data_IF_959122988217
#
_entry.id   IF_959122988217
#
_cell.length_a   1.000
_cell.length_b   1.000
_cell.length_c   1.000
_cell.angle_alpha   90.00
_cell.angle_beta   90.00
_cell.angle_gamma   90.00
#
_symmetry.space_group_name_H-M   'P 1'
#
loop_
_entity.id
_entity.type
_entity.pdbx_description
1 polymer ?
#
# COMPACT_ATOMS: atom_id res chain seq x y z
N UNK A 1 -17.70 14.43 6.84
CA UNK A 1 -16.44 13.82 6.94
C UNK A 1 -14.95 15.09 6.76
N UNK A 2 -14.12 15.14 7.60
CA UNK A 2 -12.71 16.34 7.55
C UNK A 2 -11.65 15.29 7.10
N UNK A 3 -11.17 16.12 5.92
CA UNK A 3 -10.09 15.29 4.98
C UNK A 3 -9.01 16.50 5.33
N UNK A 4 -7.65 16.37 5.56
CA UNK A 4 -6.46 16.88 5.97
C UNK A 4 -5.99 17.22 4.03
N UNK A 5 -5.60 18.69 4.35
CA UNK A 5 -5.52 18.83 3.14
C UNK A 5 -4.55 20.47 2.92
N UNK A 6 -3.38 19.77 2.31
CA UNK A 6 -2.44 20.96 2.50
C UNK A 6 -2.21 21.54 3.79
N UNK A 7 -1.99 20.85 4.88
CA UNK A 7 -2.01 21.93 6.40
C UNK A 7 -2.80 21.67 7.05
N UNK A 8 -4.38 22.12 6.64
CA UNK A 8 -5.45 21.83 7.59
C UNK A 8 -6.67 21.29 7.46
N UNK A 9 -7.58 20.70 8.13
CA UNK A 9 -8.93 20.26 8.07
C UNK A 9 -9.94 20.70 7.57
N UNK A 10 -10.26 20.28 6.06
CA UNK A 10 -11.42 20.75 5.84
C UNK A 10 -12.59 19.76 5.80
N UNK A 11 -13.78 20.52 4.81
CA UNK A 11 -14.80 19.93 4.51
C UNK A 11 -14.88 18.62 3.46
N UNK A 12 -15.52 17.39 3.34
CA UNK A 12 -14.94 17.11 2.06
C UNK A 12 -15.33 17.36 0.62
N UNK A 13 -16.54 18.68 1.14
CA UNK A 13 -17.45 19.26 -0.15
C UNK A 13 -16.11 20.45 -0.75
N UNK A 14 -15.14 21.03 0.15
CA UNK A 14 -14.07 21.78 -0.13
C UNK A 14 -12.60 21.11 -0.48
N UNK A 15 -12.81 19.88 -0.21
CA UNK A 15 -11.18 19.09 -0.18
C UNK A 15 -10.90 18.74 -1.95
N UNK A 16 -10.47 19.62 -2.36
CA UNK A 16 -10.39 19.89 -4.02
C UNK A 16 -8.85 20.11 -4.08
N UNK A 17 -8.27 19.42 -5.67
CA UNK A 17 -7.30 19.54 -5.86
C UNK A 17 -7.31 19.60 -7.85
N UNK A 18 -6.02 20.68 -7.54
CA UNK A 18 -6.31 21.50 -9.49
C UNK A 18 -6.29 20.50 -10.36
N UNK A 19 -7.27 20.88 -11.52
CA UNK A 19 -6.88 20.17 -12.73
C UNK A 19 -5.24 20.08 -13.60
N UNK A 20 -4.60 20.91 -13.18
CA UNK A 20 -3.24 21.29 -13.50
C UNK A 20 -2.56 20.17 -12.37
N UNK A 21 -3.43 19.64 -11.92
CA UNK A 21 -1.96 18.90 -10.93
C UNK A 21 -1.75 17.93 -11.76
N UNK A 22 -0.67 17.28 -11.68
CA UNK A 22 0.73 16.57 -12.10
C UNK A 22 0.07 14.65 -11.85
N UNK A 23 -0.56 14.73 -10.37
CA UNK A 23 -0.91 13.57 -10.13
C UNK A 23 -2.24 13.21 -10.97
N UNK A 24 -3.03 14.09 -11.21
CA UNK A 24 -4.47 14.42 -12.06
C UNK A 24 -3.75 13.88 -13.56
N UNK A 25 -3.07 14.61 -13.91
CA UNK A 25 -2.43 14.64 -15.20
C UNK A 25 -1.55 13.22 -15.98
N UNK A 26 -0.89 13.30 -15.23
CA UNK A 26 0.23 11.61 -14.79
C UNK A 26 0.73 11.00 -14.27
N UNK A 27 -0.70 10.66 -12.98
CA UNK A 27 -0.11 9.90 -12.17
C UNK A 27 1.14 10.07 -11.75
N UNK A 28 1.75 11.27 -11.74
CA UNK A 28 2.71 11.76 -10.70
C UNK A 28 2.66 11.83 -9.48
N UNK A 29 2.74 11.01 -8.41
CA UNK A 29 2.47 11.09 -7.23
C UNK A 29 2.51 9.88 -6.77
N UNK A 30 3.17 9.59 -5.40
CA UNK A 30 2.71 8.50 -4.69
C UNK A 30 2.04 8.39 -3.40
N UNK A 31 1.16 6.93 -2.79
CA UNK A 31 0.41 7.15 -2.05
C UNK A 31 0.54 5.91 -0.18
N UNK A 32 0.19 6.15 0.21
CA UNK A 32 -0.34 4.99 1.47
C UNK A 32 -1.65 4.57 1.77
N UNK A 33 -2.12 3.16 1.86
CA UNK A 33 -3.14 2.93 2.55
C UNK A 33 -2.86 2.15 3.98
N UNK A 34 -3.18 2.79 4.76
CA UNK A 34 -2.85 2.36 6.33
C UNK A 34 -4.23 2.19 7.27
N UNK A 35 -4.53 1.44 8.00
CA UNK A 35 -5.17 0.61 8.93
C UNK A 35 -4.92 1.27 10.11
N UNK A 36 -6.07 1.41 10.61
CA UNK A 36 -5.88 2.38 12.37
C UNK A 36 -7.09 0.91 12.86
N UNK A 37 -6.76 0.74 14.19
CA UNK A 37 -7.68 -0.48 14.88
C UNK A 37 -7.43 0.76 16.49
N UNK A 38 -8.72 0.87 17.42
CA UNK A 38 -9.09 1.29 18.00
C UNK A 38 -8.47 3.06 18.64
N UNK A 39 -8.38 3.53 17.15
CA UNK A 39 -7.37 4.91 16.95
C UNK A 39 -5.74 4.79 17.33
N UNK A 40 -5.57 3.66 17.11
CA UNK A 40 -4.03 3.36 16.85
C UNK A 40 -3.85 3.38 15.46
N UNK A 41 -2.91 3.55 14.81
CA UNK A 41 -2.07 3.53 13.63
C UNK A 41 -1.16 3.00 13.92
N UNK A 42 -2.24 1.35 12.73
CA UNK A 42 -0.49 0.20 12.55
C UNK A 42 0.47 0.88 11.59
N UNK A 43 1.58 0.42 12.43
CA UNK A 43 2.86 0.61 11.62
C UNK A 43 2.90 1.88 10.85
N UNK A 44 2.82 3.13 11.87
CA UNK A 44 2.52 4.31 11.15
C UNK A 44 4.17 4.55 10.58
N UNK A 45 5.10 4.27 11.35
CA UNK A 45 6.20 4.42 11.27
C UNK A 45 6.81 4.09 9.77
N UNK A 46 6.63 2.28 10.04
CA UNK A 46 6.84 2.20 8.66
C UNK A 46 6.44 2.66 7.06
N UNK A 47 5.06 2.93 7.13
CA UNK A 47 4.55 3.56 6.21
C UNK A 47 4.96 4.74 5.85
N UNK A 48 5.34 5.72 6.78
CA UNK A 48 5.97 6.99 6.83
C UNK A 48 7.51 6.79 6.00
N UNK A 49 8.29 5.76 6.47
CA UNK A 49 9.55 5.34 5.79
C UNK A 49 9.37 4.78 4.15
N UNK A 50 8.25 4.28 3.99
CA UNK A 50 8.22 3.39 2.81
C UNK A 50 7.79 4.91 1.84
N UNK A 51 6.62 5.85 2.28
CA UNK A 51 6.70 7.06 1.42
C UNK A 51 7.45 7.85 0.93
N UNK A 52 8.36 7.98 2.26
CA UNK A 52 10.06 9.35 1.85
C UNK A 52 10.89 8.45 1.00
N UNK A 53 10.92 7.34 1.27
CA UNK A 53 11.59 6.54 0.29
C UNK A 53 11.47 6.18 -0.94
N UNK A 54 9.93 6.72 -1.36
CA UNK A 54 9.15 6.68 -2.60
C UNK A 54 9.43 7.91 -2.85
N UNK A 55 9.52 8.89 -2.28
CA UNK A 55 9.24 10.37 -2.47
C UNK A 55 10.74 10.93 -3.02
N UNK A 56 11.72 10.08 -2.91
CA UNK A 56 13.04 10.44 -2.87
C UNK A 56 13.69 9.87 -4.06
N UNK A 57 12.98 8.55 -4.60
CA UNK A 57 13.17 7.63 -5.21
C UNK A 57 12.57 8.42 -6.93
N UNK A 58 11.31 8.96 -6.80
CA UNK A 58 10.76 10.15 -7.64
C UNK A 58 11.43 11.70 -7.59
N UNK A 59 12.54 11.42 -6.51
CA UNK A 59 12.36 13.57 -6.40
C UNK A 59 11.76 14.12 -6.33
N UNK A 60 9.94 14.31 -5.76
CA UNK A 60 8.92 14.49 -5.05
C UNK A 60 9.17 14.96 -3.67
N UNK A 61 9.13 16.62 -3.58
CA UNK A 61 9.24 16.83 -2.41
C UNK A 61 8.46 16.83 -1.58
N UNK A 62 8.47 16.26 -0.35
CA UNK A 62 7.30 16.27 0.17
C UNK A 62 7.26 17.96 1.41
N UNK A 63 6.46 18.51 1.43
CA UNK A 63 6.94 19.68 2.29
C UNK A 63 6.42 20.02 3.59
N UNK A 64 6.78 18.37 4.28
CA UNK A 64 6.51 18.28 5.59
C UNK A 64 7.75 17.40 6.05
N UNK A 65 7.85 17.27 7.25
CA UNK A 65 8.48 16.28 7.92
C UNK A 65 8.07 15.38 8.59
N UNK A 66 8.76 14.12 8.62
CA UNK A 66 7.94 12.85 8.80
C UNK A 66 7.07 12.40 10.08
N UNK A 67 7.47 13.11 11.06
CA UNK A 67 6.48 14.08 12.16
C UNK A 67 5.70 14.61 12.11
N UNK A 68 6.05 15.30 11.40
CA UNK A 68 4.84 16.80 10.63
C UNK A 68 3.35 15.63 10.65
N UNK A 69 4.04 15.02 9.48
CA UNK A 69 2.96 14.19 8.27
C UNK A 69 2.39 13.03 9.22
N UNK A 70 3.18 12.66 10.28
CA UNK A 70 2.60 11.53 10.69
C UNK A 70 1.51 12.30 12.27
N UNK A 71 1.70 13.30 12.44
CA UNK A 71 0.64 14.10 13.42
C UNK A 71 -0.45 14.49 13.08
N UNK A 72 -0.04 14.66 11.55
CA UNK A 72 -1.69 14.92 10.44
C UNK A 72 -2.00 13.88 10.35
N UNK A 73 -1.30 12.51 9.90
CA UNK A 73 -2.31 10.90 10.23
C UNK A 73 -3.10 11.48 11.09
N UNK A 74 -2.83 11.25 11.97
CA UNK A 74 -3.38 11.49 13.69
C UNK A 74 -4.44 12.21 14.15
N UNK A 75 -4.33 13.46 13.14
CA UNK A 75 -5.23 14.58 13.52
C UNK A 75 -5.79 14.17 12.83
N UNK A 76 -6.36 13.54 11.47
CA UNK A 76 -6.88 13.51 10.36
C UNK A 76 -7.69 12.09 10.83
N UNK A 77 -7.28 11.32 11.53
CA UNK A 77 -8.20 9.77 12.37
C UNK A 77 -8.68 10.60 13.55
N UNK A 78 -8.49 11.09 14.40
CA UNK A 78 -9.14 11.96 15.47
C UNK A 78 -10.49 12.48 14.87
N UNK A 79 -10.56 13.37 13.38
CA UNK A 79 -11.53 14.29 13.48
C UNK A 79 -11.86 13.45 13.04
N UNK A 80 -12.03 12.25 12.17
CA UNK A 80 -12.83 11.14 11.25
C UNK A 80 -13.85 11.01 12.64
N UNK A 81 -13.77 10.79 13.96
CA UNK A 81 -14.45 9.78 14.67
C UNK A 81 -14.89 8.19 14.82
N UNK A 82 -13.86 8.25 13.91
CA UNK A 82 -13.97 6.49 13.82
C UNK A 82 -12.80 5.96 14.48
N UNK A 83 -13.12 4.64 14.99
CA UNK A 83 -12.30 3.49 16.14
C UNK A 83 -11.69 2.93 15.67
N UNK A 84 -12.05 2.68 14.10
CA UNK A 84 -11.29 1.73 13.20
C UNK A 84 -11.89 2.10 11.64
N UNK A 85 -10.31 1.66 10.88
CA UNK A 85 -10.62 2.49 9.63
C UNK A 85 -9.09 2.42 8.79
N UNK A 86 -9.75 2.77 7.81
CA UNK A 86 -8.61 2.57 6.65
C UNK A 86 -8.09 4.38 6.57
N UNK A 87 -6.77 4.81 6.33
CA UNK A 87 -6.31 5.70 5.67
C UNK A 87 -5.63 6.05 4.22
N UNK A 88 -6.03 6.90 3.52
CA UNK A 88 -5.66 7.09 2.43
C UNK A 88 -4.57 8.59 1.92
N UNK A 89 -3.37 8.65 2.39
CA UNK A 89 -2.43 9.39 2.36
C UNK A 89 -1.58 9.61 0.71
N UNK A 90 -1.84 10.86 0.17
CA UNK A 90 -1.75 10.60 -1.36
C UNK A 90 -0.85 12.15 -1.12
N UNK A 91 0.38 12.03 -1.91
CA UNK A 91 1.24 13.45 -2.21
C UNK A 91 1.38 13.16 -3.81
N UNK A 92 1.03 14.15 -4.25
CA UNK A 92 1.07 14.58 -5.97
C UNK A 92 2.07 15.75 -6.07
N UNK A 93 2.52 15.50 -7.14
CA UNK A 93 3.43 16.25 -7.46
C UNK A 93 3.17 17.97 -7.64
N UNK A 94 1.87 18.11 -7.74
CA UNK A 94 1.36 19.67 -7.39
C UNK A 94 1.23 20.26 -8.93
N UNK A 95 0.96 21.14 -9.11
CA UNK A 95 0.13 22.29 -10.19
C UNK A 95 1.70 22.26 -10.52
N UNK A 96 1.45 22.05 -12.07
CA UNK A 96 2.23 22.86 -12.97
C UNK A 96 1.68 23.12 -14.30
N UNK A 97 2.61 23.08 -15.64
CA UNK A 97 2.36 23.01 -16.96
C UNK A 97 1.61 21.93 -17.34
N UNK A 98 1.36 21.79 -18.93
CA UNK A 98 1.00 20.84 -19.19
C UNK A 98 2.17 19.66 -20.04
N UNK A 99 3.46 20.89 -19.53
CA UNK A 99 5.08 19.59 -20.47
C UNK A 99 5.20 18.76 -18.97
N UNK A 100 6.04 17.63 -19.41
CA UNK A 100 6.16 16.43 -18.42
C UNK A 100 7.39 16.64 -17.58
N UNK A 101 7.55 17.74 -17.79
CA UNK A 101 8.92 17.98 -16.75
C UNK A 101 8.23 18.57 -15.12
N UNK A 102 8.70 17.46 -14.50
CA UNK A 102 8.35 17.43 -13.09
C UNK A 102 8.85 18.41 -11.92
N UNK A 103 10.04 19.46 -12.56
CA UNK A 103 10.76 20.53 -11.82
C UNK A 103 9.79 21.69 -11.96
N UNK A 104 8.63 21.67 -12.97
CA UNK A 104 7.82 22.83 -13.51
C UNK A 104 6.99 23.22 -12.23
N UNK A 105 6.46 22.11 -11.19
CA UNK A 105 5.70 22.33 -10.24
C UNK A 105 6.14 22.58 -9.19
N UNK A 106 5.88 23.41 -8.55
CA UNK A 106 6.49 24.63 -7.36
C UNK A 106 6.41 24.20 -5.95
N UNK A 107 5.39 23.29 -5.84
CA UNK A 107 4.74 22.48 -4.55
C UNK A 107 4.38 21.33 -4.80
N UNK A 108 4.36 20.17 -3.92
CA UNK A 108 3.53 18.96 -4.13
C UNK A 108 2.24 19.29 -3.37
N UNK A 109 1.03 18.56 -3.80
CA UNK A 109 -0.15 18.53 -2.66
C UNK A 109 -0.43 17.41 -2.24
N UNK A 110 -0.41 17.22 -0.63
CA UNK A 110 -0.89 16.47 0.33
C UNK A 110 -2.01 16.52 0.66
N UNK A 111 -2.39 15.25 0.69
CA UNK A 111 -3.94 15.06 1.01
C UNK A 111 -4.17 13.73 2.20
N UNK A 112 -4.81 13.63 2.81
CA UNK A 112 -5.20 12.41 3.40
C UNK A 112 -6.38 12.21 4.38
N UNK A 113 -7.51 11.08 3.75
CA UNK A 113 -8.64 10.92 4.30
C UNK A 113 -8.41 9.95 5.45
N UNK A 114 -9.29 9.56 6.24
CA UNK A 114 -9.50 8.39 7.12
C UNK A 114 -11.36 8.18 7.15
N UNK A 115 -11.68 6.75 6.18
CA UNK A 115 -12.32 6.36 6.58
C UNK A 115 -12.84 5.06 6.80
N UNK A 116 -13.98 4.27 7.02
CA UNK A 116 -14.00 3.07 7.05
C UNK A 116 -14.00 2.40 5.14
N UNK A 117 -13.30 1.33 5.60
CA UNK A 117 -13.25 0.37 4.86
C UNK A 117 -13.83 -1.15 4.69
N UNK A 118 -14.16 -1.80 3.70
CA UNK A 118 -14.89 -3.14 3.66
C UNK A 118 -14.07 -3.70 2.04
N UNK A 119 -13.39 -3.99 2.36
CA UNK A 119 -12.33 -4.68 1.02
C UNK A 119 -13.21 -6.11 0.23
N UNK A 120 -13.29 -6.98 1.13
CA UNK A 120 -13.80 -8.49 1.06
C UNK A 120 -14.88 -8.45 2.03
N UNK A 121 -16.15 -9.51 1.51
CA UNK A 121 -17.30 -10.52 2.27
C UNK A 121 -16.78 -10.83 3.36
N UNK A 122 -16.87 -10.40 4.71
CA UNK A 122 -16.40 -11.32 5.88
C UNK A 122 -16.38 -12.87 6.18
N UNK A 123 -16.93 -13.21 4.99
CA UNK A 123 -17.37 -14.84 4.78
C UNK A 123 -16.04 -15.43 3.65
N UNK A 124 -14.98 -14.41 3.17
CA UNK A 124 -13.93 -14.66 2.49
C UNK A 124 -13.12 -15.10 3.46
N UNK A 125 -12.60 -14.89 4.97
CA UNK A 125 -12.07 -14.99 5.89
C UNK A 125 -12.03 -16.56 6.53
N UNK A 126 -13.44 -17.05 6.32
CA UNK A 126 -13.54 -18.16 6.75
C UNK A 126 -13.29 -19.26 5.08
N UNK A 127 -13.70 -18.95 4.18
CA UNK A 127 -13.98 -19.64 3.00
C UNK A 127 -13.04 -19.15 1.56
N UNK A 128 -12.17 -18.75 2.29
CA UNK A 128 -10.63 -18.38 1.07
C UNK A 128 -11.38 -17.65 0.06
N UNK A 129 -11.10 -17.27 -0.49
CA UNK A 129 -10.73 -16.26 -2.29
C UNK A 129 -10.27 -17.33 -3.02
N UNK A 130 -11.07 -17.13 -4.19
CA UNK A 130 -10.62 -17.82 -5.07
C UNK A 130 -10.11 -16.62 -6.52
N UNK A 131 -8.84 -17.11 -7.12
CA UNK A 131 -8.13 -16.13 -7.76
C UNK A 131 -8.26 -16.70 -9.38
N UNK A 132 -7.83 -15.83 -10.47
CA UNK A 132 -6.94 -16.45 -11.71
C UNK A 132 -6.00 -15.92 -11.68
N UNK A 133 -4.86 -16.38 -12.91
CA UNK A 133 -4.04 -15.97 -12.72
C UNK A 133 -4.47 -14.85 -14.10
N UNK A 134 -3.82 -13.50 -14.04
CA UNK A 134 -3.76 -12.24 -15.20
C UNK A 134 -2.86 -12.47 -16.34
N UNK A 135 -3.23 -12.49 -17.17
CA UNK A 135 -2.85 -12.13 -18.59
C UNK A 135 -1.72 -10.77 -18.66
N UNK A 136 -2.47 -9.77 -17.73
CA UNK A 136 -1.28 -8.88 -17.67
C UNK A 136 -0.07 -8.89 -16.94
N UNK A 137 0.45 -8.65 -17.10
CA UNK A 137 1.99 -8.80 -16.62
C UNK A 137 2.60 -7.88 -15.47
N UNK A 138 2.99 -8.11 -14.30
CA UNK A 138 3.45 -6.66 -13.51
C UNK A 138 4.16 -6.42 -13.93
N UNK A 139 4.63 -4.93 -13.95
CA UNK A 139 5.62 -3.90 -13.86
C UNK A 139 6.58 -4.55 -13.68
N UNK A 140 7.97 -4.35 -14.94
CA UNK A 140 9.27 -4.96 -14.77
C UNK A 140 9.80 -3.49 -13.45
N UNK A 141 11.04 -3.78 -12.84
CA UNK A 141 11.56 -3.01 -12.25
C UNK A 141 12.10 -1.86 -12.40
N UNK A 142 12.58 -2.14 -14.20
CA UNK A 142 13.03 -1.10 -14.30
C UNK A 142 12.20 -0.31 -15.39
N UNK A 143 10.96 -0.49 -15.43
CA UNK A 143 10.56 0.78 -16.09
C UNK A 143 9.76 1.43 -14.93
N UNK A 144 7.97 1.17 -14.16
CA UNK A 144 7.97 1.74 -13.33
C UNK A 144 7.75 0.74 -11.95
N UNK A 145 8.89 1.08 -11.42
CA UNK A 145 9.32 -0.13 -10.14
C UNK A 145 8.05 -0.40 -9.56
N UNK A 146 7.44 -1.09 -9.61
CA UNK A 146 6.91 -1.64 -8.06
C UNK A 146 7.07 -1.43 -6.99
N UNK A 147 7.98 -1.11 -6.56
CA UNK A 147 8.27 -0.84 -5.07
C UNK A 147 8.22 0.48 -4.89
N UNK A 148 7.83 1.26 -5.88
CA UNK A 148 7.49 2.65 -5.28
C UNK A 148 5.69 2.50 -5.73
N UNK A 149 5.50 3.12 -4.71
CA UNK A 149 4.48 2.99 -4.62
C UNK A 149 3.29 4.52 -5.01
N UNK A 150 3.58 4.20 -6.47
CA UNK A 150 3.29 5.48 -7.30
C UNK A 150 1.00 5.44 -7.20
N UNK A 151 1.23 6.68 -7.58
CA UNK A 151 -0.44 7.02 -8.51
C UNK A 151 -0.56 6.11 -9.68
N UNK A 152 0.29 5.28 -10.14
CA UNK A 152 0.78 4.53 -11.71
C UNK A 152 -0.34 3.25 -11.54
N UNK A 153 -1.65 2.92 -11.39
CA UNK A 153 -1.83 1.82 -10.82
C UNK A 153 -2.48 0.95 -12.01
N UNK A 154 -2.50 1.68 -13.26
CA UNK A 154 -3.28 1.33 -14.05
C UNK A 154 -3.31 -0.51 -14.74
N UNK A 155 -2.40 -0.69 -14.60
CA UNK A 155 -1.21 -2.04 -15.05
C UNK A 155 -2.31 -2.50 -13.60
N UNK A 156 -2.26 -3.05 -12.46
CA UNK A 156 -3.09 -3.42 -11.52
C UNK A 156 -4.52 -3.53 -11.69
N UNK A 157 -5.13 -1.85 -11.84
CA UNK A 157 -6.69 -2.10 -11.94
C UNK A 157 -6.74 -2.89 -13.49
N UNK A 158 -5.91 -3.15 -15.11
CA UNK A 158 -6.11 -3.96 -15.97
C UNK A 158 -5.81 -5.30 -15.14
N UNK A 159 -5.33 -6.10 -14.32
CA UNK A 159 -5.31 -7.28 -13.86
C UNK A 159 -6.75 -7.54 -12.92
N UNK A 160 -6.78 -6.56 -12.29
CA UNK A 160 -8.30 -6.38 -11.33
C UNK A 160 -9.62 -6.88 -12.47
N UNK A 161 -9.57 -6.40 -13.76
CA UNK A 161 -10.57 -5.89 -14.74
C UNK A 161 -10.76 -7.47 -15.15
N UNK A 162 -9.81 -8.27 -15.38
CA UNK A 162 -10.08 -9.81 -15.47
C UNK A 162 -10.21 -10.78 -14.50
N UNK A 163 -10.02 -10.36 -13.33
CA UNK A 163 -10.56 -11.26 -12.52
C UNK A 163 -12.12 -10.97 -11.91
N UNK A 164 -12.59 -9.70 -12.18
CA UNK A 164 -14.34 -9.67 -11.78
C UNK A 164 -14.82 -9.93 -13.02
N UNK A 165 -14.05 -9.64 -14.45
CA UNK A 165 -15.07 -10.48 -15.32
C UNK A 165 -15.26 -11.75 -15.32
N UNK A 166 -14.30 -12.56 -14.87
CA UNK A 166 -14.34 -13.86 -14.48
C UNK A 166 -14.77 -14.42 -13.12
N UNK A 167 -15.38 -13.54 -12.46
CA UNK A 167 -15.99 -13.51 -11.37
C UNK A 167 -15.06 -13.93 -10.17
N UNK A 168 -14.02 -13.73 -10.20
CA UNK A 168 -12.71 -14.19 -9.15
C UNK A 168 -13.18 -12.55 -8.07
N UNK A 169 -12.59 -12.62 -6.87
CA UNK A 169 -11.89 -12.06 -6.11
C UNK A 169 -10.83 -11.11 -6.53
N UNK A 170 -10.00 -12.02 -7.19
CA UNK A 170 -8.36 -11.17 -7.17
C UNK A 170 -7.58 -12.09 -8.49
N UNK A 171 -6.65 -11.29 -9.01
CA UNK A 171 -5.64 -12.24 -9.79
C UNK A 171 -4.46 -12.10 -9.47
N UNK A 172 -3.62 -13.54 -9.53
CA UNK A 172 -2.25 -13.52 -9.26
C UNK A 172 -2.04 -13.05 -10.67
N UNK A 173 -1.07 -11.86 -10.40
CA UNK A 173 0.62 -11.29 -11.36
C UNK A 173 1.86 -12.10 -11.50
N UNK A 174 1.87 -12.06 -12.56
CA UNK A 174 3.51 -12.84 -12.86
C UNK A 174 3.99 -11.39 -13.89
N UNK A 175 5.24 -11.78 -13.15
CA UNK A 175 6.65 -11.06 -14.20
C UNK A 175 6.87 -11.37 -15.37
N UNK A 176 7.69 -10.53 -16.30
CA UNK A 176 7.98 -10.80 -17.99
C UNK A 176 8.81 -12.22 -17.52
N UNK A 177 9.03 -12.89 -16.89
CA UNK A 177 9.73 -14.05 -16.57
C UNK A 177 9.02 -15.74 -16.32
N UNK A 178 7.87 -15.22 -15.93
CA UNK A 178 6.80 -16.47 -15.82
C UNK A 178 6.77 -16.39 -14.64
N UNK A 179 7.40 -15.82 -13.18
CA UNK A 179 7.31 -16.09 -12.05
C UNK A 179 6.32 -15.09 -11.39
N UNK A 180 5.75 -15.90 -10.25
CA UNK A 180 4.88 -14.65 -9.52
C UNK A 180 5.53 -13.76 -8.69
N UNK A 181 4.88 -12.18 -9.18
CA UNK A 181 5.24 -11.31 -8.52
C UNK A 181 4.43 -10.95 -7.16
N UNK A 182 2.66 -10.64 -7.41
CA UNK A 182 1.47 -10.31 -6.17
C UNK A 182 0.77 -10.42 -6.79
N UNK A 183 -0.40 -9.77 -6.03
CA UNK A 183 -2.07 -10.15 -6.86
C UNK A 183 -1.80 -8.56 -6.60
N UNK A 184 -3.47 -8.13 -7.04
CA UNK A 184 -3.56 -6.67 -8.00
C UNK A 184 -2.83 -5.50 -6.95
N UNK A 185 -3.47 -5.71 -5.87
CA UNK A 185 -3.19 -4.89 -4.27
C UNK A 185 -2.85 -5.67 -3.21
N UNK A 186 -2.27 -7.27 -3.22
CA UNK A 186 -1.66 -7.60 -2.37
C UNK A 186 -0.55 -8.52 -2.39
N UNK A 187 0.05 -9.10 -1.79
CA UNK A 187 1.66 -9.52 -1.48
C UNK A 187 0.61 -11.17 -1.45
N UNK A 188 1.29 -12.39 -2.04
CA UNK A 188 0.78 -13.53 -2.03
C UNK A 188 1.86 -14.43 -1.29
N UNK A 189 1.74 -15.23 -0.08
CA UNK A 189 1.98 -16.52 0.52
C UNK A 189 1.79 -17.63 0.32
N UNK A 190 2.13 -18.58 0.22
CA UNK A 190 2.15 -19.81 0.19
C UNK A 190 3.15 -20.80 1.42
N UNK A 191 2.35 -21.81 2.32
CA UNK A 191 2.88 -23.14 2.97
C UNK A 191 2.78 -24.24 2.38
N UNK A 192 4.07 -25.03 1.91
CA UNK A 192 4.45 -26.03 1.63
C UNK A 192 5.87 -26.66 2.63
N UNK A 193 4.97 -28.11 2.90
CA UNK A 193 5.72 -29.10 3.91
C UNK A 193 5.98 -27.97 5.45
N UNK A 194 5.12 -27.47 5.82
CA UNK A 194 4.90 -26.26 6.84
C UNK A 194 5.92 -25.18 6.63
N UNK A 195 6.33 -24.91 5.77
CA UNK A 195 7.31 -24.08 5.77
C UNK A 195 6.72 -22.61 4.71
N UNK A 196 6.84 -21.42 4.82
CA UNK A 196 6.20 -20.14 4.25
C UNK A 196 7.08 -19.43 3.35
N UNK A 197 6.17 -19.11 2.21
CA UNK A 197 7.58 -18.44 1.44
C UNK A 197 6.31 -17.75 0.58
N UNK A 198 7.34 -16.88 0.14
CA UNK A 198 6.71 -15.38 -0.58
C UNK A 198 7.61 -15.31 -1.56
N UNK A 199 6.90 -14.26 -2.79
CA UNK A 199 8.06 -14.30 -3.68
C UNK A 199 8.98 -12.73 -3.23
N UNK A 200 10.35 -12.64 -3.18
CA UNK A 200 11.22 -11.63 -2.93
C UNK A 200 11.04 -10.62 -3.92
N UNK A 201 11.21 -9.00 -3.18
CA UNK A 201 10.76 -7.89 -4.29
C UNK A 201 11.31 -8.01 -5.38
N UNK A 202 12.13 -8.24 -5.60
CA UNK A 202 12.87 -8.78 -7.01
C UNK A 202 11.99 -9.04 -8.03
N UNK A 203 11.14 -10.00 -7.88
CA UNK A 203 10.08 -10.94 -8.56
C UNK A 203 9.21 -9.67 -8.92
N UNK A 204 9.11 -8.60 -8.41
CA UNK A 204 8.97 -7.40 -9.06
C UNK A 204 7.21 -7.25 -8.17
N UNK A 205 6.99 -7.29 -7.05
CA UNK A 205 6.29 -6.77 -6.22
C UNK A 205 6.71 -5.56 -5.00
N UNK A 206 5.59 -5.14 -4.46
CA UNK A 206 5.55 -4.65 -3.50
C UNK A 206 6.36 -4.79 -2.13
N UNK A 207 7.55 -4.04 -1.29
CA UNK A 207 7.71 -4.70 -0.16
C UNK A 207 6.26 -4.28 0.72
N UNK A 208 5.30 -5.06 1.16
CA UNK A 208 4.30 -5.13 1.81
C UNK A 208 4.65 -4.61 2.79
N UNK A 209 4.24 -3.87 4.07
CA UNK A 209 4.23 -3.54 5.41
C UNK A 209 3.29 -4.50 6.19
N UNK A 210 2.79 -5.41 5.61
CA UNK A 210 1.87 -6.69 5.97
C UNK A 210 2.67 -7.52 5.79
N UNK A 211 3.33 -7.97 4.38
CA UNK A 211 4.02 -8.65 4.22
C UNK A 211 5.30 -8.57 5.38
N UNK A 212 5.93 -7.46 5.61
CA UNK A 212 7.04 -7.47 6.57
C UNK A 212 6.47 -8.21 7.84
N UNK A 213 5.42 -7.49 8.37
CA UNK A 213 4.49 -8.26 9.32
C UNK A 213 4.51 -9.73 10.21
N UNK A 214 4.09 -10.38 8.58
CA UNK A 214 3.85 -11.70 8.59
C UNK A 214 4.90 -12.27 8.72
N UNK A 215 6.28 -12.01 7.93
CA UNK A 215 7.55 -12.77 8.13
C UNK A 215 8.36 -11.96 9.38
N UNK A 216 7.85 -11.18 10.28
CA UNK A 216 8.25 -11.14 11.86
C UNK A 216 7.18 -11.92 12.26
N UNK A 217 5.65 -12.28 12.15
CA UNK A 217 5.34 -13.02 13.34
C UNK A 217 6.00 -14.67 12.89
N UNK A 218 6.07 -14.83 11.43
CA UNK A 218 6.59 -16.01 11.24
C UNK A 218 7.88 -16.39 12.49
N UNK A 219 8.69 -15.55 12.43
CA UNK A 219 10.09 -15.67 13.08
C UNK A 219 9.58 -15.43 14.32
N UNK A 220 8.67 -15.01 14.83
CA UNK A 220 7.58 -14.83 16.13
C UNK A 220 7.66 -16.26 16.52
N UNK A 221 6.87 -16.92 16.07
CA UNK A 221 6.19 -18.12 15.97
C UNK A 221 7.17 -19.44 15.57
N UNK A 222 8.28 -18.80 15.35
CA UNK A 222 8.76 -20.31 14.94
C UNK A 222 8.65 -20.75 14.11
N UNK A 223 8.30 -20.43 12.76
CA UNK A 223 7.52 -20.96 11.95
C UNK A 223 8.33 -20.66 10.51
N UNK A 224 8.77 -21.54 9.86
CA UNK A 224 10.03 -21.26 9.21
C UNK A 224 9.45 -20.70 7.92
N UNK A 225 10.36 -19.51 7.09
CA UNK A 225 9.78 -18.56 6.20
C UNK A 225 10.76 -18.07 5.33
N UNK A 226 10.91 -17.88 4.25
CA UNK A 226 11.76 -17.45 3.38
C UNK A 226 11.04 -17.24 1.61
N UNK A 227 11.92 -15.80 1.49
CA UNK A 227 11.82 -15.04 0.08
C UNK A 227 11.87 -16.16 -0.85
N UNK A 228 11.70 -16.90 -2.24
CA UNK A 228 11.70 -17.65 -3.05
C UNK A 228 10.81 -17.21 -4.01
N UNK A 229 11.79 -16.93 -4.90
CA UNK A 229 11.00 -17.11 -6.49
C UNK A 229 10.09 -18.44 -6.84
N UNK A 230 9.23 -18.27 -7.52
CA UNK A 230 7.93 -19.07 -7.29
C UNK A 230 7.15 -18.99 -8.97
N UNK A 231 6.52 -20.37 -9.24
CA UNK A 231 5.95 -20.07 -10.76
C UNK A 231 4.25 -20.28 -10.22
N UNK A 232 3.39 -20.48 -11.23
CA UNK A 232 2.09 -20.72 -11.18
C UNK A 232 1.85 -22.22 -10.40
N UNK A 233 3.23 -23.02 -11.08
CA UNK A 233 2.88 -24.72 -10.70
C UNK A 233 3.01 -24.56 -9.52
N UNK A 234 4.21 -23.73 -8.71
CA UNK A 234 4.54 -23.95 -7.04
C UNK A 234 3.72 -23.74 -6.12
N UNK A 235 2.60 -22.43 -6.91
CA UNK A 235 1.07 -22.05 -5.83
C UNK A 235 0.29 -23.57 -5.86
N UNK A 236 0.26 -23.41 -7.05
CA UNK A 236 -0.89 -24.56 -7.08
C UNK A 236 -0.84 -25.84 -6.63
N UNK A 237 0.65 -26.30 -6.24
CA UNK A 237 1.42 -27.42 -5.39
C UNK A 237 1.28 -27.17 -3.78
N UNK A 238 0.48 -26.04 -3.85
CA UNK A 238 0.83 -25.07 -2.09
C UNK A 238 -0.15 -26.28 -1.40
N UNK A 239 0.52 -26.12 -0.11
CA UNK A 239 -0.77 -27.00 1.20
C UNK A 239 -1.71 -26.04 1.57
N UNK A 240 -1.29 -25.01 1.73
CA UNK A 240 -2.03 -23.46 2.03
C UNK A 240 -1.27 -22.47 1.00
N UNK A 241 -2.32 -21.20 0.84
CA UNK A 241 -2.22 -20.00 0.24
C UNK A 241 -2.89 -18.55 0.90
N UNK A 242 -2.50 -17.88 1.16
CA UNK A 242 -2.86 -16.66 1.56
C UNK A 242 -2.31 -15.02 1.03
N UNK A 243 -3.41 -14.25 1.31
CA UNK A 243 -3.25 -12.81 0.03
C UNK A 243 -2.56 -12.03 1.88
N UNK A 244 -2.34 -10.98 1.66
CA UNK A 244 -1.91 -9.91 2.73
C UNK A 244 -1.54 -8.40 2.01
N UNK A 245 -2.38 -7.21 2.71
CA UNK A 245 -2.52 -6.19 2.28
C UNK A 245 -2.84 -5.54 3.42
N UNK A 246 -2.92 -4.18 3.44
CA UNK A 246 -3.29 -3.17 4.56
C UNK A 246 -5.07 -3.34 4.65
N UNK A 247 -5.15 -3.25 3.27
CA UNK A 247 -6.52 -3.35 3.75
C UNK A 247 -7.34 -4.79 3.85
N UNK A 248 -6.96 -5.49 2.95
CA UNK A 248 -7.13 -7.38 3.27
C UNK A 248 -6.52 -8.11 5.00
N UNK A 249 -5.77 -6.86 5.37
CA UNK A 249 -4.98 -8.35 6.16
C UNK A 249 -4.24 -9.45 5.84
N UNK A 250 -4.71 -10.06 6.41
CA UNK A 250 -3.93 -11.16 5.66
C UNK A 250 -5.73 -12.38 5.30
N UNK A 251 -5.43 -13.01 4.50
CA UNK A 251 -7.01 -13.46 3.81
C UNK A 251 -6.46 -14.43 3.29
N UNK A 252 -7.38 -15.91 3.64
CA UNK A 252 -6.75 -17.32 2.82
C UNK A 252 -6.94 -17.05 1.21
N UNK A 253 -6.60 -18.16 0.67
CA UNK A 253 -6.85 -18.51 -1.04
C UNK A 253 -6.89 -19.84 -1.11
N UNK A 254 -7.95 -20.45 -1.36
CA UNK A 254 -8.28 -21.56 -1.26
C UNK A 254 -8.46 -21.87 -2.88
N UNK A 255 -8.40 -21.36 -4.13
CA UNK A 255 -8.77 -21.68 -5.40
C UNK A 255 -7.50 -20.80 -6.13
N UNK A 256 -6.99 -21.22 -7.11
CA UNK A 256 -6.18 -20.66 -8.22
C UNK A 256 -6.77 -21.32 -9.69
N UNK A 257 -7.36 -20.36 -10.72
CA UNK A 257 -7.55 -20.85 -12.07
C UNK A 257 -8.70 -22.11 -11.56
N UNK A 258 -9.62 -22.57 -10.76
CA UNK A 258 -9.99 -23.32 -10.63
C UNK A 258 -9.70 -24.46 -9.86
N UNK A 259 -8.19 -24.27 -9.91
CA UNK A 259 -7.94 -25.65 -9.50
C UNK A 259 -7.89 -25.33 -7.87
N UNK A 260 -8.08 -26.33 -6.85
CA UNK A 260 -8.42 -26.48 -5.58
C UNK A 260 -6.68 -25.96 -4.94
N UNK A 261 -6.64 -25.49 -4.08
CA UNK A 261 -5.24 -25.54 -3.27
C UNK A 261 -5.67 -26.03 -1.65
N UNK A 262 -4.84 -26.89 -1.63
CA UNK A 262 -4.44 -27.88 -0.25
C UNK A 262 -6.00 -28.21 0.03
N UNK A 263 -6.46 -27.90 1.19
CA UNK A 263 -7.88 -28.48 1.97
C UNK A 263 -9.07 -27.84 0.99
N UNK A 264 -8.78 -27.00 0.20
CA UNK A 264 -9.65 -26.04 -0.24
C UNK A 264 -10.22 -24.83 0.85
N UNK A 265 -9.89 -25.08 2.31
CA UNK A 265 -9.93 -24.80 3.23
C UNK A 265 -9.30 -23.57 3.85
N UNK A 266 -8.94 -22.47 4.85
CA UNK A 266 -7.91 -22.17 5.45
C UNK A 266 -7.06 -23.04 6.40
N UNK A 267 -5.51 -23.50 5.88
CA UNK A 267 -5.10 -24.25 6.83
C UNK A 267 -4.40 -23.58 8.13
N UNK A 268 -3.75 -24.26 8.97
CA UNK A 268 -3.12 -24.53 10.33
C UNK A 268 -2.23 -23.00 10.54
N UNK A 269 -0.78 -23.21 9.55
CA UNK A 269 -0.36 -22.23 9.52
C UNK A 269 -0.61 -20.83 9.22
N UNK A 270 -1.56 -20.67 8.19
CA UNK A 270 -1.91 -19.43 8.37
C UNK A 270 -2.64 -18.96 8.76
N UNK A 271 -4.08 -20.13 10.02
CA UNK A 271 -4.53 -19.66 11.08
C UNK A 271 -4.05 -19.18 12.28
N UNK A 272 -2.84 -20.16 12.80
CA UNK A 272 -1.77 -19.32 13.42
C UNK A 272 -1.43 -17.89 12.97
N UNK A 273 -1.15 -17.71 12.18
CA UNK A 273 0.12 -16.03 11.39
C UNK A 273 -1.63 -15.05 11.56
N UNK A 274 -2.88 -15.57 10.51
CA UNK A 274 -4.01 -14.62 11.20
C UNK A 274 -4.35 -14.53 12.00
N UNK A 275 -4.10 -15.03 13.26
CA UNK A 275 -4.68 -15.00 14.71
C UNK A 275 -3.58 -13.99 15.53
N UNK A 276 -2.29 -14.28 15.27
CA UNK A 276 -1.38 -12.95 16.10
C UNK A 276 -1.34 -11.78 15.32
N UNK A 277 -1.26 -11.90 13.79
CA UNK A 277 -1.87 -10.99 13.29
C UNK A 277 -2.69 -9.45 13.82
N UNK A 278 -4.17 -10.75 13.86
CA UNK A 278 -5.36 -9.60 14.90
C UNK A 278 -4.70 -9.45 16.23
N UNK A 279 -4.02 -10.23 16.30
CA UNK A 279 -3.65 -9.57 18.34
C UNK A 279 -2.92 -8.37 18.06
N UNK A 280 -1.72 -8.30 17.28
CA UNK A 280 -0.94 -7.31 17.04
C UNK A 280 -1.53 -5.81 16.42
N UNK A 281 -2.79 -5.93 15.83
CA UNK A 281 -3.28 -5.51 15.21
C UNK A 281 -4.21 -4.35 15.85
N UNK A 282 -4.64 -5.20 16.80
CA UNK A 282 -5.35 -4.40 18.00
C UNK A 282 -4.92 -3.89 18.94
N UNK A 283 -3.49 -4.34 19.37
CA UNK A 283 -2.84 -3.77 20.57
C UNK A 283 -1.71 -2.87 20.30
N UNK A 284 -1.76 -2.93 19.20
CA UNK A 284 -0.42 -2.28 18.95
C UNK A 284 -0.40 -0.83 17.98
N UNK A 285 0.35 -0.21 17.90
CA UNK A 285 0.31 1.22 16.68
C UNK A 285 0.46 2.63 17.84
N UNK A 286 0.33 3.27 16.74
CA UNK A 286 0.82 4.82 16.97
C UNK A 286 -0.51 5.43 17.59
N UNK A 287 -0.79 5.71 18.66
CA UNK A 287 -2.10 6.04 19.46
C UNK A 287 -2.60 7.66 18.78
N UNK A 288 -3.73 8.35 18.30
CA UNK A 288 -4.30 9.16 17.88
C UNK A 288 -5.25 10.25 19.41
N UNK A 289 -5.09 9.68 20.07
CA UNK A 289 -5.84 9.97 21.04
C UNK A 289 -5.49 11.13 21.62
N UNK A 290 -5.21 11.61 21.74
CA UNK A 290 -4.84 13.04 22.74
C UNK A 290 -3.70 13.89 22.05
N UNK A 291 -3.24 14.16 20.72
CA UNK A 291 -2.55 14.94 20.30
C UNK A 291 -3.32 16.27 20.13
N UNK A 292 -2.47 16.93 20.07
CA UNK A 292 -2.89 18.80 20.14
C UNK A 292 -2.95 19.21 18.58
N UNK A 293 -4.46 20.31 17.95
CA UNK A 293 -3.93 20.53 16.81
C UNK A 293 -3.24 21.24 16.87
N UNK A 294 -1.88 20.80 16.12
CA UNK A 294 -0.55 21.21 15.78
C UNK A 294 -0.29 22.55 14.50
N UNK A 295 -1.80 22.33 13.81
CA UNK A 295 -2.00 23.12 12.78
C UNK A 295 -2.45 24.42 13.30
N UNK A 296 -2.22 25.94 14.05
CA UNK A 296 -2.07 26.74 13.67
C UNK A 296 -2.65 27.74 12.23
N UNK A 297 -2.97 28.76 12.11
CA UNK A 297 -3.26 29.45 11.25
C UNK A 297 -1.73 29.65 10.47
N UNK A 298 -1.93 28.98 9.26
CA UNK A 298 -0.41 28.91 8.20
C UNK A 298 0.67 29.82 8.54
N UNK A 299 1.20 29.09 8.92
CA UNK A 299 2.77 29.60 8.43
C UNK A 299 2.95 29.97 6.74
N UNK A 300 3.34 30.95 6.38
CA UNK A 300 3.56 31.23 5.46
C UNK A 300 5.23 30.36 5.47
N UNK A 301 5.31 29.79 3.88
CA UNK A 301 6.47 29.40 4.43
C UNK A 301 7.58 29.75 3.81
N UNK A 302 8.89 29.19 4.87
CA UNK A 302 9.96 30.23 4.92
C UNK A 302 10.61 29.98 3.03
N UNK A 303 10.77 31.46 2.93
CA UNK A 303 11.26 31.79 1.34
C UNK A 303 12.41 30.96 1.41
N UNK A 304 13.11 29.88 0.44
CA UNK A 304 13.99 28.76 -0.09
C UNK A 304 15.10 30.13 -0.10
N UNK A 305 15.96 29.91 0.88
CA UNK A 305 17.76 30.29 0.76
C UNK A 305 18.21 29.59 -0.26
N UNK A 306 18.79 30.39 -1.63
CA UNK A 306 19.22 30.26 -2.64
C UNK A 306 19.82 28.86 -2.60
N UNK A 307 19.60 27.58 -3.52
CA UNK A 307 19.95 26.47 -4.17
C UNK A 307 21.14 27.26 -5.20
N UNK A 308 22.21 26.39 -4.81
CA UNK A 308 23.29 27.41 -6.26
C UNK A 308 23.21 26.27 -7.08
N UNK A 309 22.87 26.12 -8.56
CA UNK A 309 22.47 25.45 -9.51
C UNK A 309 24.20 25.80 -10.15
N UNK A 310 24.57 24.73 -10.20
CA UNK A 310 26.07 24.45 -11.17
C UNK A 310 25.32 24.48 -12.52
N UNK A 311 25.71 25.90 -13.13
CA UNK A 311 25.15 25.46 -14.60
C UNK A 311 26.49 24.68 -15.78
N UNK A 312 25.73 23.91 -16.09
CA UNK A 312 26.73 23.18 -16.81
C UNK A 312 25.78 23.67 -18.27
N UNK A 313 27.18 24.48 -19.07
CA UNK A 313 27.19 24.86 -20.17
C UNK A 313 27.24 23.89 -20.92
N UNK A 314 26.14 23.30 -22.06
CA UNK A 314 26.52 22.23 -23.52
C UNK A 314 27.05 23.48 -24.54
N UNK A 315 28.44 22.96 -24.93
CA UNK A 315 28.55 24.34 -26.13
C UNK A 315 28.04 23.10 -27.34
#
# INVERSE_FOLDING_TARGET
MKIWLDGKLVEQEEAKTSVFDHGTLYGDGIFEGIRFYNKRVFRLEDHMDRLYNCSHYLLLDIPYTQEELSNAVCETVAASGLNDGYIRLVVTRGVGNLGLNPFNCKRSCVFIIADKISLYDPNVYENGLALITSSVRRNRPDTVCPQVKSLNYLNNILAKMEAVRQGAAEALMLNDLGNVAECTGDNIFIVKDGTVFTPPVTDGCLDGITRRVVLEICRELQIPAQEKTMNRFTITCADECFLTGTAAECVPVTKLDGYQLGSGKIGPVTARILARFQELAQTTGTSCXNQPTLFGPTKTAPSSGGAVFLRYSVX
#
